data_IF_860460204397
#
_entry.id   IF_860460204397
#
_cell.length_a   1.000
_cell.length_b   1.000
_cell.length_c   1.000
_cell.angle_alpha   90.00
_cell.angle_beta   90.00
_cell.angle_gamma   90.00
#
_symmetry.space_group_name_H-M   'P 1'
#
loop_
_entity.id
_entity.type
_entity.pdbx_description
1 polymer ?
#
# COMPACT_ATOMS: atom_id res chain seq x y z
N UNK A 1 14.23 -56.35 -39.63
CA UNK A 1 12.43 -56.39 -39.37
C UNK A 1 13.28 -55.76 -37.64
N UNK A 2 14.10 -55.13 -37.09
CA UNK A 2 14.55 -54.91 -35.79
C UNK A 2 14.21 -53.10 -35.18
N UNK A 3 14.65 -52.73 -36.22
CA UNK A 3 14.37 -51.21 -36.18
C UNK A 3 13.16 -50.39 -36.38
N UNK A 4 12.42 -51.06 -37.03
CA UNK A 4 11.01 -50.12 -36.90
C UNK A 4 10.21 -50.58 -36.26
N UNK A 5 10.47 -51.38 -35.19
CA UNK A 5 9.45 -51.52 -33.80
C UNK A 5 10.08 -50.10 -32.83
N UNK A 6 11.68 -49.87 -33.03
CA UNK A 6 11.91 -49.28 -31.94
C UNK A 6 11.76 -47.19 -32.44
N UNK A 7 11.55 -47.34 -33.72
CA UNK A 7 10.96 -45.62 -34.32
C UNK A 7 9.16 -45.55 -34.02
N UNK A 8 8.61 -46.70 -33.78
CA UNK A 8 7.15 -46.47 -33.57
C UNK A 8 6.81 -46.54 -31.85
N UNK A 9 7.89 -47.49 -30.74
CA UNK A 9 8.27 -46.62 -29.75
C UNK A 9 8.44 -45.58 -29.27
N UNK A 10 9.52 -45.06 -30.17
CA UNK A 10 10.10 -43.55 -29.60
C UNK A 10 9.42 -42.33 -30.12
N UNK A 11 8.28 -42.50 -31.55
CA UNK A 11 7.13 -41.91 -31.49
C UNK A 11 6.04 -41.67 -30.66
N UNK A 12 5.94 -43.18 -30.51
CA UNK A 12 4.77 -42.95 -29.36
C UNK A 12 5.22 -42.45 -28.08
N UNK A 13 6.46 -42.44 -27.59
CA UNK A 13 6.92 -41.69 -26.71
C UNK A 13 6.64 -40.49 -26.47
N UNK A 14 7.42 -39.62 -27.73
CA UNK A 14 7.60 -38.47 -27.57
C UNK A 14 5.74 -37.90 -28.21
N UNK A 15 5.10 -38.64 -28.55
CA UNK A 15 3.31 -37.72 -28.72
C UNK A 15 2.83 -37.81 -27.41
N UNK A 16 3.26 -38.98 -26.59
CA UNK A 16 2.27 -39.11 -25.14
C UNK A 16 3.62 -38.12 -24.15
N UNK A 17 4.54 -37.34 -24.57
CA UNK A 17 5.44 -36.52 -23.86
C UNK A 17 4.62 -35.47 -24.05
N UNK A 18 4.40 -34.79 -25.58
CA UNK A 18 3.64 -33.77 -25.99
C UNK A 18 2.66 -33.39 -25.47
N UNK A 19 1.30 -34.25 -25.44
CA UNK A 19 0.38 -34.67 -25.04
C UNK A 19 0.24 -34.41 -23.61
N UNK A 20 1.70 -34.65 -22.49
CA UNK A 20 1.69 -34.46 -21.06
C UNK A 20 2.00 -32.60 -20.80
N UNK A 21 2.93 -31.94 -21.70
CA UNK A 21 2.94 -30.85 -21.79
C UNK A 21 1.99 -29.85 -22.07
N UNK A 22 0.59 -30.26 -23.10
CA UNK A 22 -0.19 -29.24 -22.93
C UNK A 22 -1.37 -29.63 -21.94
N UNK A 23 -0.86 -29.91 -20.95
CA UNK A 23 -2.01 -30.13 -20.04
C UNK A 23 -1.96 -29.48 -18.98
N UNK A 24 -0.64 -28.47 -18.77
CA UNK A 24 -0.29 -27.94 -17.74
C UNK A 24 -0.66 -26.51 -17.37
N UNK A 25 -1.51 -25.76 -18.81
CA UNK A 25 -1.76 -24.32 -18.42
C UNK A 25 -2.66 -24.61 -17.51
N UNK A 26 -2.36 -24.51 -16.53
CA UNK A 26 -3.22 -23.65 -14.94
C UNK A 26 -3.37 -22.37 -15.20
N UNK A 27 -4.02 -21.99 -16.30
CA UNK A 27 -4.58 -20.54 -16.30
C UNK A 27 -5.52 -20.52 -15.30
N UNK A 28 -4.88 -19.83 -13.90
CA UNK A 28 -5.51 -19.78 -12.57
C UNK A 28 -6.96 -18.91 -12.90
N UNK A 29 -7.91 -19.14 -12.64
CA UNK A 29 -9.04 -18.70 -13.23
C UNK A 29 -9.14 -16.98 -12.41
N UNK A 30 -9.06 -16.49 -13.43
CA UNK A 30 -8.90 -14.72 -13.36
C UNK A 30 -10.59 -14.29 -11.95
N UNK A 31 -9.96 -13.63 -11.20
CA UNK A 31 -10.97 -13.02 -10.32
C UNK A 31 -12.15 -12.16 -11.03
N UNK A 32 -13.28 -12.72 -10.49
CA UNK A 32 -14.58 -12.32 -11.01
C UNK A 32 -14.80 -11.30 -9.89
N UNK A 33 -15.73 -10.21 -10.80
CA UNK A 33 -16.55 -9.85 -9.67
C UNK A 33 -17.98 -10.03 -9.09
N UNK A 34 -18.33 -10.47 -7.84
CA UNK A 34 -19.51 -10.82 -7.32
C UNK A 34 -20.29 -11.01 -8.31
N UNK A 35 -21.27 -12.26 -8.39
CA UNK A 35 -22.63 -12.38 -9.08
C UNK A 35 -23.77 -11.26 -8.22
N UNK A 36 -24.01 -10.07 -8.86
CA UNK A 36 -24.62 -9.45 -8.49
C UNK A 36 -26.41 -9.81 -8.59
N UNK A 37 -26.75 -11.16 -8.88
CA UNK A 37 -28.26 -11.47 -9.04
C UNK A 37 -28.53 -12.49 -8.13
N UNK A 38 -27.44 -12.80 -7.14
CA UNK A 38 -27.89 -13.81 -6.45
C UNK A 38 -27.79 -13.52 -5.13
N UNK A 39 -26.73 -12.60 -5.07
CA UNK A 39 -25.88 -12.89 -3.60
C UNK A 39 -26.86 -11.84 -2.03
N UNK A 40 -27.82 -12.43 -1.77
CA UNK A 40 -27.65 -11.45 -0.20
C UNK A 40 -26.78 -11.26 0.79
N UNK A 41 -26.11 -10.39 0.90
CA UNK A 41 -24.80 -10.66 1.88
C UNK A 41 -25.40 -11.05 3.36
N UNK A 42 -24.43 -11.59 3.82
CA UNK A 42 -24.55 -12.20 4.94
C UNK A 42 -25.45 -11.80 5.98
N UNK A 43 -27.04 -11.79 6.37
CA UNK A 43 -27.67 -11.25 7.48
C UNK A 43 -26.89 -11.43 8.96
N UNK A 44 -25.77 -11.63 9.08
CA UNK A 44 -25.11 -11.80 10.57
C UNK A 44 -24.11 -10.90 10.52
N UNK A 45 -23.60 -10.08 9.72
CA UNK A 45 -22.38 -9.52 9.38
C UNK A 45 -22.72 -8.41 10.41
N UNK A 46 -21.56 -7.65 11.36
CA UNK A 46 -21.55 -6.28 11.93
C UNK A 46 -21.30 -5.02 10.89
N UNK A 47 -21.03 -4.44 11.81
CA UNK A 47 -20.72 -2.87 10.90
C UNK A 47 -19.35 -3.02 9.95
N UNK A 48 -19.22 -2.78 8.90
CA UNK A 48 -17.98 -2.74 8.16
C UNK A 48 -17.33 -1.44 7.92
N UNK A 49 -16.23 -0.55 8.27
CA UNK A 49 -15.87 1.01 8.42
C UNK A 49 -14.44 0.87 7.95
N UNK A 50 -14.55 1.32 6.27
CA UNK A 50 -13.36 1.57 5.46
C UNK A 50 -13.17 2.93 5.36
N UNK A 51 -11.18 3.21 6.08
CA UNK A 51 -10.87 4.13 5.65
C UNK A 51 -9.58 4.47 4.54
N UNK A 52 -10.15 5.28 3.71
CA UNK A 52 -9.43 5.88 2.35
C UNK A 52 -7.87 6.67 2.57
N UNK A 53 -6.55 5.99 2.80
CA UNK A 53 -5.63 6.69 3.04
C UNK A 53 -4.63 6.77 1.80
N UNK A 54 -3.64 8.10 2.45
CA UNK A 54 -2.28 7.72 1.04
C UNK A 54 -1.35 7.29 1.92
N UNK A 55 -0.65 6.12 1.36
CA UNK A 55 0.53 5.56 1.78
C UNK A 55 1.46 6.27 2.98
N UNK A 56 1.70 5.58 3.71
CA UNK A 56 2.74 6.40 4.31
C UNK A 56 2.91 8.37 4.80
N UNK A 57 1.87 8.42 5.23
CA UNK A 57 1.15 10.06 5.21
C UNK A 57 1.15 9.90 6.80
N UNK A 58 2.52 10.55 7.37
CA UNK A 58 2.53 10.99 8.67
C UNK A 58 0.40 10.88 9.48
N UNK A 59 0.25 12.44 8.87
CA UNK A 59 -0.88 12.88 9.44
C UNK A 59 -2.34 11.43 9.61
N UNK A 60 -2.32 11.14 8.19
CA UNK A 60 -3.10 9.92 8.18
C UNK A 60 -2.36 8.55 8.97
N UNK A 61 -1.38 7.94 9.19
CA UNK A 61 -1.32 6.86 9.80
C UNK A 61 -1.55 7.22 11.32
N UNK A 62 -1.30 8.84 11.81
CA UNK A 62 -1.49 9.17 13.42
C UNK A 62 -3.41 9.29 13.31
N UNK A 63 -4.04 9.51 12.10
CA UNK A 63 -5.68 9.69 12.31
C UNK A 63 -5.83 7.96 12.38
N UNK A 64 -5.39 7.52 11.48
CA UNK A 64 -5.37 5.82 11.48
C UNK A 64 -5.78 5.05 12.64
N UNK A 65 -4.42 5.39 13.36
CA UNK A 65 -4.53 4.66 14.70
C UNK A 65 -4.89 4.92 15.48
N UNK A 66 -5.77 6.43 15.62
CA UNK A 66 -6.69 7.48 16.61
C UNK A 66 -8.31 6.74 16.60
N UNK A 67 -8.54 6.32 14.91
CA UNK A 67 -9.90 5.52 15.06
C UNK A 67 -9.50 3.97 15.12
N UNK A 68 -8.59 3.31 14.91
CA UNK A 68 -8.23 2.15 15.58
C UNK A 68 -8.73 1.87 16.73
N UNK A 69 -7.83 2.73 17.83
CA UNK A 69 -7.70 3.26 19.42
C UNK A 69 -9.40 3.17 19.65
N UNK A 70 -9.91 3.92 18.72
CA UNK A 70 -11.40 4.34 19.26
C UNK A 70 -12.60 2.75 19.09
N UNK A 71 -11.99 2.04 17.89
CA UNK A 71 -12.73 0.87 17.12
C UNK A 71 -12.62 -0.62 18.49
N UNK A 72 -10.99 -0.07 19.17
CA UNK A 72 -10.82 -1.17 19.86
C UNK A 72 -10.92 -0.93 21.06
N UNK A 73 -11.42 0.36 21.62
CA UNK A 73 -12.02 0.21 23.00
C UNK A 73 -13.67 0.47 23.18
N UNK A 74 -14.21 -0.08 21.96
CA UNK A 74 -15.78 -0.61 21.53
C UNK A 74 -15.64 -1.62 21.69
N UNK A 75 -14.30 -2.78 21.50
CA UNK A 75 -14.26 -4.00 21.18
C UNK A 75 -13.97 -4.79 19.85
N UNK A 76 -13.96 -4.33 18.76
CA UNK A 76 -13.26 -4.03 17.94
C UNK A 76 -11.96 -5.07 17.73
N UNK A 77 -11.75 -5.87 16.89
CA UNK A 77 -10.89 -6.71 17.23
C UNK A 77 -10.08 -7.13 15.93
N UNK A 78 -10.48 -6.89 14.93
CA UNK A 78 -9.91 -7.43 13.35
C UNK A 78 -9.86 -5.90 12.45
N UNK A 79 -8.39 -5.68 12.21
CA UNK A 79 -7.87 -4.57 11.42
C UNK A 79 -8.09 -5.27 10.03
N UNK A 80 -8.75 -4.95 8.82
CA UNK A 80 -8.55 -5.33 7.36
C UNK A 80 -7.48 -4.36 6.92
N UNK A 81 -6.47 -4.73 6.11
CA UNK A 81 -5.35 -4.34 5.32
C UNK A 81 -5.60 -4.66 4.51
N UNK A 82 -4.69 -3.78 3.40
CA UNK A 82 -3.75 -3.38 2.21
C UNK A 82 -2.82 -4.52 2.28
N UNK A 83 -2.95 -5.07 2.52
CA UNK A 83 -1.93 -6.59 2.59
C UNK A 83 -1.95 -7.89 2.25
N UNK A 84 -1.01 -8.64 1.71
CA UNK A 84 -1.14 -10.14 1.49
C UNK A 84 -1.55 -10.60 2.55
N UNK A 85 -2.69 -11.65 2.57
CA UNK A 85 -3.10 -12.65 3.32
C UNK A 85 -1.76 -13.21 4.19
N UNK A 86 -0.56 -13.44 3.75
CA UNK A 86 0.41 -13.71 4.68
C UNK A 86 1.55 -12.74 5.53
N UNK A 87 1.30 -11.80 5.10
CA UNK A 87 1.78 -10.41 5.23
C UNK A 87 1.64 -10.07 6.81
N UNK A 88 0.19 -10.16 6.92
CA UNK A 88 -0.73 -10.41 7.77
C UNK A 88 -1.22 -11.19 9.20
N UNK A 89 -0.57 -12.40 8.09
CA UNK A 89 -0.26 -13.69 9.67
C UNK A 89 1.01 -13.38 10.16
N UNK A 90 2.25 -12.57 9.44
CA UNK A 90 3.21 -12.55 10.36
C UNK A 90 3.12 -11.70 10.63
N UNK A 91 2.29 -10.60 10.71
CA UNK A 91 2.40 -9.64 11.77
C UNK A 91 1.16 -9.96 13.12
N UNK A 92 0.25 -10.71 12.74
CA UNK A 92 -0.19 -11.66 13.82
C UNK A 92 0.54 -12.47 14.52
N UNK A 93 1.38 -13.29 14.19
CA UNK A 93 2.90 -13.50 14.51
C UNK A 93 3.36 -12.69 15.78
N UNK A 94 4.04 -11.51 14.78
CA UNK A 94 4.87 -10.41 15.53
C UNK A 94 4.04 -9.65 16.56
N UNK A 95 3.23 -9.97 16.58
CA UNK A 95 2.05 -9.14 17.87
C UNK A 95 2.34 -10.50 19.10
N UNK A 96 2.45 -11.64 18.76
CA UNK A 96 2.19 -12.47 19.86
C UNK A 96 4.01 -12.64 20.65
N UNK A 97 5.22 -12.03 19.68
CA UNK A 97 6.37 -12.35 19.83
C UNK A 97 6.89 -11.27 20.45
N UNK A 98 8.05 -11.44 21.88
CA UNK A 98 8.50 -10.58 23.15
C UNK A 98 9.40 -9.21 21.71
N UNK A 99 9.80 -9.72 20.75
CA UNK A 99 10.88 -8.58 20.12
C UNK A 99 10.29 -8.08 18.37
N UNK A 100 10.69 -7.26 18.00
CA UNK A 100 10.45 -6.97 16.68
C UNK A 100 10.94 -7.49 15.75
N UNK A 101 11.74 -8.78 15.37
CA UNK A 101 12.26 -9.58 14.72
C UNK A 101 11.50 -9.59 13.04
N UNK A 102 10.10 -10.33 13.44
CA UNK A 102 9.48 -10.36 12.46
C UNK A 102 8.83 -9.26 12.06
N UNK A 103 8.70 -8.15 12.84
CA UNK A 103 8.51 -6.81 11.84
C UNK A 103 9.17 -6.59 11.25
N UNK A 104 10.27 -6.54 11.50
CA UNK A 104 11.48 -5.92 10.76
C UNK A 104 12.04 -6.85 9.41
N UNK A 105 11.81 -8.09 9.99
CA UNK A 105 11.99 -8.94 8.19
C UNK A 105 10.42 -8.75 7.35
N UNK A 106 9.70 -8.45 7.47
CA UNK A 106 8.49 -7.62 6.86
C UNK A 106 9.07 -6.53 6.17
N UNK A 107 9.16 -5.45 7.49
CA UNK A 107 10.02 -3.95 6.73
C UNK A 107 11.11 -4.44 5.59
N UNK A 108 11.82 -5.05 6.20
CA UNK A 108 13.16 -5.24 4.90
C UNK A 108 12.48 -5.79 3.43
N UNK A 109 11.67 -6.82 3.81
CA UNK A 109 10.70 -6.89 2.31
C UNK A 109 10.10 -6.23 1.81
N UNK A 110 9.60 -5.13 2.28
CA UNK A 110 9.02 -3.97 1.80
C UNK A 110 9.69 -2.44 0.67
N UNK A 111 11.21 -3.12 1.09
CA UNK A 111 11.83 -2.07 0.20
C UNK A 111 11.60 -1.79 -1.17
N UNK A 112 11.41 -0.59 -1.32
CA UNK A 112 11.06 -0.14 -2.82
C UNK A 112 9.93 0.21 -3.29
N UNK A 113 8.81 0.00 -2.34
CA UNK A 113 7.60 -0.26 -1.95
C UNK A 113 7.29 1.35 -0.77
N UNK A 114 6.26 1.87 -0.43
CA UNK A 114 5.63 3.05 0.01
C UNK A 114 5.46 3.09 1.58
N UNK A 115 5.31 1.21 1.65
CA UNK A 115 5.30 0.57 3.10
C UNK A 115 6.80 0.90 3.52
N UNK A 116 7.76 0.62 2.94
CA UNK A 116 9.18 1.10 3.58
C UNK A 116 9.10 2.18 3.88
N UNK A 117 8.76 2.71 5.05
CA UNK A 117 8.81 4.46 5.65
C UNK A 117 9.10 3.90 7.14
N UNK A 118 9.21 4.59 7.85
CA UNK A 118 9.86 4.27 9.51
C UNK A 118 8.26 4.67 10.42
N UNK A 119 7.86 5.64 9.87
CA UNK A 119 6.07 5.99 10.24
C UNK A 119 5.23 4.99 10.08
N UNK A 120 5.41 3.76 8.95
CA UNK A 120 4.48 2.88 8.93
C UNK A 120 5.25 1.86 9.95
N UNK A 121 6.40 1.46 10.33
CA UNK A 121 7.09 0.97 11.50
C UNK A 121 6.75 1.18 12.50
N UNK A 122 6.52 2.56 13.36
CA UNK A 122 5.78 3.30 14.05
C UNK A 122 4.46 3.10 14.39
N UNK A 123 3.43 2.99 13.21
CA UNK A 123 2.54 2.19 13.22
C UNK A 123 1.74 1.45 13.77
N UNK A 124 2.61 0.16 12.87
CA UNK A 124 2.61 -1.05 14.06
C UNK A 124 2.84 -1.34 15.06
N UNK A 125 4.54 -0.55 15.54
CA UNK A 125 4.75 -1.02 17.06
C UNK A 125 3.31 -0.02 17.96
N UNK A 126 3.16 1.11 17.73
CA UNK A 126 1.83 1.65 18.23
C UNK A 126 1.06 1.29 18.53
N UNK A 127 0.02 -0.07 17.37
CA UNK A 127 -1.12 -1.13 17.48
C UNK A 127 -0.46 -1.62 18.32
N UNK A 128 0.45 -2.53 18.49
CA UNK A 128 0.96 -3.30 19.08
C UNK A 128 0.87 -2.89 20.67
N UNK A 129 1.55 -2.00 21.12
CA UNK A 129 1.69 -1.18 22.47
C UNK A 129 0.50 -1.25 22.98
N UNK A 130 -0.64 -0.45 22.00
CA UNK A 130 -2.19 0.39 22.84
C UNK A 130 -2.79 -0.80 22.51
N UNK A 131 -3.15 -1.34 21.45
CA UNK A 131 -4.35 -2.22 20.74
C UNK A 131 -3.83 -3.99 21.09
N UNK A 132 -2.58 -4.71 22.15
CA UNK A 132 -2.44 -5.63 21.57
C UNK A 132 -2.87 -6.71 21.77
N UNK A 133 -4.88 -6.97 21.48
CA UNK A 133 -5.56 -8.09 20.68
C UNK A 133 -5.98 -8.02 19.16
N UNK A 134 -4.98 -7.16 18.21
CA UNK A 134 -5.51 -6.90 17.45
C UNK A 134 -5.65 -8.05 16.91
N UNK A 135 -6.12 -7.95 15.53
CA UNK A 135 -5.79 -9.27 14.55
C UNK A 135 -5.97 -8.62 13.25
N UNK A 136 -4.87 -8.64 12.53
CA UNK A 136 -4.24 -8.33 10.93
C UNK A 136 -5.18 -9.07 9.99
N UNK A 137 -6.18 -8.58 9.34
CA UNK A 137 -6.99 -9.31 8.33
C UNK A 137 -5.79 -8.72 7.09
N UNK A 138 -5.37 -9.46 6.07
CA UNK A 138 -4.48 -9.01 4.62
C UNK A 138 -5.93 -9.71 3.65
N UNK A 139 -6.13 -8.87 2.92
CA UNK A 139 -6.90 -8.79 1.17
C UNK A 139 -6.61 -8.77 0.53
N UNK A 140 -5.39 -8.45 0.60
CA UNK A 140 -4.82 -8.15 -1.08
C UNK A 140 -4.17 -9.18 -1.70
N UNK A 141 -3.84 -8.74 -3.31
CA UNK A 141 -2.72 -10.13 -4.06
C UNK A 141 -1.75 -9.87 -3.38
N UNK A 142 -0.83 -10.90 -3.69
CA UNK A 142 0.40 -11.21 -3.33
C UNK A 142 1.58 -10.71 -3.85
N UNK A 143 1.70 -9.52 -2.89
CA UNK A 143 2.34 -8.86 -2.76
C UNK A 143 4.08 -9.44 -1.99
N UNK A 144 5.49 -9.18 -2.87
CA UNK A 144 6.35 -9.49 -1.74
C UNK A 144 5.96 -11.55 -1.62
N UNK A 145 5.27 -11.72 -2.86
CA UNK A 145 5.60 -13.71 -2.78
C UNK A 145 6.47 -14.63 -3.11
N UNK A 146 7.90 -14.10 -3.31
CA UNK A 146 8.99 -14.40 -3.25
C UNK A 146 9.84 -14.49 -2.06
N UNK A 147 9.67 -13.24 -1.30
CA UNK A 147 10.22 -12.82 -0.19
C UNK A 147 9.07 -13.24 0.98
N UNK A 148 8.42 -12.67 1.59
CA UNK A 148 7.31 -13.15 2.64
C UNK A 148 6.43 -14.12 2.25
N UNK A 149 5.92 -14.32 1.25
CA UNK A 149 5.08 -15.58 0.95
C UNK A 149 5.80 -16.51 0.67
N UNK A 150 6.64 -17.01 -0.03
CA UNK A 150 7.54 -18.35 0.11
C UNK A 150 8.19 -18.31 2.25
N UNK A 151 8.62 -17.37 2.78
CA UNK A 151 9.23 -17.25 4.09
C UNK A 151 7.62 -18.16 5.21
N UNK A 152 6.96 -17.71 4.51
CA UNK A 152 5.28 -17.66 5.24
C UNK A 152 4.83 -19.58 5.17
N UNK A 153 5.10 -20.01 3.90
CA UNK A 153 4.98 -21.13 3.44
C UNK A 153 5.77 -22.27 3.92
N UNK A 154 7.09 -21.99 4.22
CA UNK A 154 8.55 -22.53 4.32
C UNK A 154 8.15 -22.79 5.93
N UNK A 155 7.61 -21.38 7.13
CA UNK A 155 7.27 -21.90 8.73
C UNK A 155 5.99 -22.44 8.51
N UNK A 156 4.90 -22.60 7.15
CA UNK A 156 3.78 -23.32 7.63
C UNK A 156 4.27 -24.74 7.16
N UNK A 157 4.86 -25.35 6.48
CA UNK A 157 5.86 -26.64 6.37
C UNK A 157 6.65 -27.00 7.27
N UNK A 158 7.24 -25.96 8.18
CA UNK A 158 8.36 -26.69 9.40
C UNK A 158 7.28 -26.99 10.10
N UNK A 159 5.52 -26.22 10.74
CA UNK A 159 4.93 -26.46 11.66
C UNK A 159 4.23 -27.93 11.60
N UNK A 160 3.90 -28.57 10.38
CA UNK A 160 3.60 -29.70 9.72
C UNK A 160 2.48 -29.26 9.11
N UNK A 161 1.86 -28.13 8.37
CA UNK A 161 0.17 -27.50 8.15
C UNK A 161 0.41 -27.75 6.65
N UNK A 162 0.96 -28.19 5.70
CA UNK A 162 1.17 -28.32 4.78
C UNK A 162 -0.61 -28.40 4.27
N UNK A 163 -0.98 -29.25 4.74
CA UNK A 163 -2.55 -29.41 4.54
C UNK A 163 -3.12 -28.27 5.15
N UNK A 164 -3.38 -27.31 5.55
CA UNK A 164 -4.08 -26.63 6.67
C UNK A 164 -4.79 -25.56 5.55
N UNK A 165 -5.55 -24.96 5.77
CA UNK A 165 -6.99 -23.70 5.59
C UNK A 165 -5.32 -22.30 5.74
N UNK A 166 -4.94 -22.41 6.02
CA UNK A 166 -3.61 -21.81 6.35
C UNK A 166 -2.76 -21.67 5.07
N UNK A 167 -2.07 -22.71 4.84
CA UNK A 167 -1.27 -22.99 4.21
C UNK A 167 -2.20 -23.30 2.61
N UNK A 168 -3.19 -23.24 2.02
CA UNK A 168 -4.14 -23.09 1.03
C UNK A 168 -4.18 -21.39 0.66
N UNK A 169 -4.28 -20.96 1.81
CA UNK A 169 -4.18 -19.16 1.76
C UNK A 169 -3.50 -18.70 1.48
N UNK A 170 -2.27 -19.15 1.74
CA UNK A 170 -0.82 -18.45 1.58
C UNK A 170 -0.64 -19.04 -0.03
N UNK A 171 -0.64 -20.22 -0.29
CA UNK A 171 -0.81 -20.69 -1.95
C UNK A 171 -1.22 -20.06 -2.82
N UNK A 172 -2.95 -19.99 -2.38
CA UNK A 172 -3.35 -18.84 -3.36
C UNK A 172 -3.40 -17.77 -3.19
N UNK A 173 -2.37 -17.07 -2.20
CA UNK A 173 -2.29 -15.47 -2.06
C UNK A 173 -0.53 -15.22 -3.28
N UNK A 174 -0.21 -16.32 -2.56
CA UNK A 174 1.48 -16.30 -3.82
C UNK A 174 0.72 -16.79 -5.19
N UNK A 175 -0.49 -17.61 -5.80
CA UNK A 175 -0.63 -17.52 -7.00
C UNK A 175 -1.51 -16.31 -7.42
N UNK A 176 -2.34 -15.80 -6.66
CA UNK A 176 -2.68 -14.07 -7.06
C UNK A 176 -1.71 -13.43 -7.58
N UNK A 177 -0.57 -13.22 -6.53
CA UNK A 177 0.45 -12.27 -6.89
C UNK A 177 1.33 -12.43 -8.03
N UNK A 178 1.74 -14.04 -8.34
CA UNK A 178 2.52 -14.16 -9.39
C UNK A 178 1.71 -14.01 -11.01
N UNK A 179 0.60 -14.50 -10.68
CA UNK A 179 -0.79 -13.66 -11.74
C UNK A 179 -0.44 -12.25 -12.43
N UNK A 180 -0.45 -11.44 -10.86
CA UNK A 180 -0.55 -10.39 -11.47
C UNK A 180 0.54 -9.51 -12.14
N UNK A 181 1.43 -9.98 -11.66
CA UNK A 181 3.28 -9.32 -12.09
C UNK A 181 3.82 -10.28 -13.00
N UNK A 182 3.27 -11.15 -12.98
CA UNK A 182 4.33 -12.34 -14.47
C UNK A 182 3.28 -12.38 -15.74
N UNK A 183 2.14 -12.92 -15.68
CA UNK A 183 1.06 -12.72 -16.38
C UNK A 183 0.38 -11.43 -17.01
N UNK A 184 0.03 -10.41 -16.19
CA UNK A 184 -0.21 -8.80 -16.91
C UNK A 184 0.94 -8.44 -17.84
N UNK A 185 0.81 -7.44 -18.44
CA UNK A 185 1.63 -6.43 -19.22
C UNK A 185 2.19 -5.95 -18.44
N UNK A 186 3.66 -5.78 -18.67
CA UNK A 186 4.65 -4.95 -17.66
C UNK A 186 4.00 -3.65 -17.35
N UNK A 187 3.65 -3.27 -18.80
CA UNK A 187 3.21 -1.77 -19.15
C UNK A 187 1.95 -1.28 -18.61
N UNK A 188 1.17 -2.36 -18.24
CA UNK A 188 -0.41 -2.32 -18.06
C UNK A 188 -0.59 -2.99 -16.28
N UNK A 189 -0.32 -2.43 -15.40
CA UNK A 189 -0.80 -2.82 -13.95
C UNK A 189 -2.46 -3.05 -14.73
N UNK A 190 -2.90 -4.82 -14.42
CA UNK A 190 -4.20 -4.94 -14.64
C UNK A 190 -5.04 -5.02 -13.34
N UNK A 191 -5.59 -3.64 -12.78
CA UNK A 191 -6.26 -3.03 -11.39
C UNK A 191 -7.62 -3.77 -11.87
N UNK A 192 -8.23 -4.63 -12.82
CA UNK A 192 -9.05 -5.36 -12.66
C UNK A 192 -9.05 -6.79 -11.93
N UNK A 193 -8.17 -7.26 -12.15
CA UNK A 193 -7.72 -8.29 -11.24
C UNK A 193 -7.40 -8.15 -10.43
N UNK A 194 -6.67 -7.14 -9.59
CA UNK A 194 -6.39 -6.41 -8.43
C UNK A 194 -7.73 -6.72 -7.33
N UNK A 195 -8.53 -5.15 -7.97
CA UNK A 195 -9.51 -5.05 -6.85
C UNK A 195 -10.40 -5.81 -7.28
N UNK A 196 -11.14 -7.16 -7.81
CA UNK A 196 -11.28 -8.17 -7.91
C UNK A 196 -11.19 -8.95 -6.70
N UNK A 197 -10.05 -9.64 -6.85
CA UNK A 197 -9.00 -10.41 -6.04
C UNK A 197 -8.92 -9.93 -4.53
N UNK A 198 -9.03 -8.35 -4.00
CA UNK A 198 -9.53 -7.78 -3.07
C UNK A 198 -10.43 -8.00 -2.79
N UNK A 199 -11.71 -7.81 -3.09
CA UNK A 199 -13.28 -8.00 -3.06
C UNK A 199 -13.52 -9.41 -2.81
N UNK A 200 -12.97 -10.60 -3.33
CA UNK A 200 -12.83 -11.97 -3.25
C UNK A 200 -12.60 -12.29 -1.71
N UNK A 201 -11.32 -11.85 -1.51
CA UNK A 201 -10.40 -12.02 -0.42
C UNK A 201 -11.06 -11.23 1.01
N UNK A 202 -11.74 -9.90 0.75
CA UNK A 202 -12.37 -9.53 1.74
C UNK A 202 -13.53 -10.57 2.06
N UNK A 203 -14.50 -10.70 1.18
CA UNK A 203 -16.02 -11.55 1.27
C UNK A 203 -15.56 -12.60 1.54
N UNK A 204 -14.54 -13.68 1.31
CA UNK A 204 -13.79 -14.56 1.90
C UNK A 204 -13.25 -14.75 3.26
N UNK A 205 -12.57 -14.22 3.98
CA UNK A 205 -11.95 -13.00 4.97
C UNK A 205 -13.43 -13.11 5.93
N UNK A 206 -14.10 -11.83 5.65
CA UNK A 206 -15.19 -12.04 6.50
C UNK A 206 -16.14 -12.80 6.77
N UNK A 207 -16.50 -14.17 6.24
CA UNK A 207 -17.29 -14.97 6.26
C UNK A 207 -16.76 -16.33 7.44
N UNK A 208 -15.57 -15.60 7.31
CA UNK A 208 -14.39 -16.74 8.86
C UNK A 208 -14.69 -16.57 9.89
N UNK A 209 -15.46 -14.68 10.47
CA UNK A 209 -15.49 -14.49 11.67
C UNK A 209 -16.76 -14.90 12.25
N UNK A 210 -16.70 -14.53 13.23
CA UNK A 210 -17.74 -14.90 14.23
C UNK A 210 -19.31 -13.53 13.80
N UNK A 211 -20.00 -13.89 13.76
CA UNK A 211 -21.18 -13.39 13.36
C UNK A 211 -21.22 -12.28 14.03
N UNK A 212 -22.02 -11.14 13.60
CA UNK A 212 -21.75 -10.17 14.07
C UNK A 212 -21.18 -8.91 14.61
N UNK A 213 -19.55 -9.69 13.96
CA UNK A 213 -18.15 -8.95 14.43
C UNK A 213 -18.17 -7.67 13.46
N UNK A 214 -17.79 -6.22 14.30
CA UNK A 214 -17.91 -5.50 13.53
C UNK A 214 -16.31 -5.07 13.12
N UNK A 215 -16.12 -4.45 12.29
CA UNK A 215 -14.36 -4.75 10.99
C UNK A 215 -14.26 -3.32 10.93
N UNK A 216 -13.05 -2.60 11.19
CA UNK A 216 -12.47 -1.89 10.63
C UNK A 216 -11.43 -1.94 9.13
N UNK A 217 -11.31 -1.44 8.20
CA UNK A 217 -10.42 -1.31 7.23
C UNK A 217 -9.98 -0.37 7.01
N UNK A 218 -8.03 -0.23 6.69
CA UNK A 218 -7.57 0.51 6.31
C UNK A 218 -6.84 0.46 4.49
N UNK A 219 -6.87 1.43 3.59
CA UNK A 219 -6.83 0.92 2.35
C UNK A 219 -6.61 1.85 1.60
N UNK A 220 -5.68 1.92 0.57
CA UNK A 220 -5.75 3.49 -0.55
C UNK A 220 -6.67 3.75 -0.61
N UNK A 221 -7.00 5.27 -1.12
CA UNK A 221 -8.06 5.92 -1.17
C UNK A 221 -8.70 5.47 -2.19
N UNK A 222 -8.12 5.07 -3.36
CA UNK A 222 -8.32 4.68 -4.83
C UNK A 222 -9.33 3.83 -4.51
N UNK A 223 -9.40 2.55 -3.35
CA UNK A 223 -10.36 1.69 -3.26
C UNK A 223 -11.29 1.90 -2.89
N UNK A 224 -11.35 2.81 -2.13
CA UNK A 224 -12.47 2.63 -0.47
C UNK A 224 -13.39 3.83 -1.01
N UNK A 225 -13.62 4.44 -2.49
CA UNK A 225 -14.54 4.97 -2.99
C UNK A 225 -15.80 4.42 -3.38
N UNK A 226 -17.56 4.09 -2.60
CA UNK A 226 -18.17 3.12 -2.91
C UNK A 226 -18.98 3.74 -4.25
N UNK A 227 -18.44 4.82 -5.11
CA UNK A 227 -18.77 5.45 -6.38
C UNK A 227 -18.00 5.96 -7.39
N UNK A 228 -16.87 4.95 -7.32
CA UNK A 228 -15.36 5.76 -8.02
C UNK A 228 -15.43 3.87 -8.90
N UNK A 229 -14.25 4.18 -10.06
CA UNK A 229 -13.90 3.20 -10.57
C UNK A 229 -12.93 2.70 -10.22
N UNK A 230 -12.05 1.88 -10.83
CA UNK A 230 -10.85 1.82 -10.45
C UNK A 230 -9.71 2.22 -10.89
N UNK A 231 -8.27 2.48 -10.69
CA UNK A 231 -7.70 3.85 -11.07
C UNK A 231 -7.38 3.88 -12.60
N UNK A 232 -7.46 2.53 -13.40
CA UNK A 232 -7.48 2.49 -14.57
C UNK A 232 -8.82 2.97 -15.27
N UNK A 233 -9.66 2.96 -14.63
CA UNK A 233 -11.08 3.23 -14.65
C UNK A 233 -12.07 2.05 -15.93
N UNK A 234 -11.55 0.75 -15.46
CA UNK A 234 -11.65 -0.41 -16.00
C UNK A 234 -12.68 -1.46 -15.33
N UNK A 235 -13.04 -1.40 -14.06
CA UNK A 235 -13.52 -2.11 -13.62
C UNK A 235 -14.25 -0.94 -12.16
N UNK A 236 -15.08 -1.37 -11.17
CA UNK A 236 -15.45 -0.98 -9.82
C UNK A 236 -14.83 -0.80 -8.81
N UNK A 237 -14.62 0.16 -8.48
CA UNK A 237 -13.75 -0.50 -6.91
C UNK A 237 -13.94 -1.16 -5.95
N UNK A 238 -12.61 -1.51 -5.11
CA UNK A 238 -12.92 -2.40 -4.11
C UNK A 238 -14.77 -2.22 -3.06
N UNK A 239 -14.30 -0.94 -2.66
CA UNK A 239 -15.93 -0.37 -2.13
C UNK A 239 -17.07 -0.72 -2.66
N UNK A 240 -16.95 -0.32 -4.16
CA UNK A 240 -18.34 0.05 -4.83
C UNK A 240 -18.84 -1.20 -5.10
N UNK A 241 -18.24 -2.38 -5.25
CA UNK A 241 -18.22 -3.57 -5.38
C UNK A 241 -18.65 -4.58 -4.15
N UNK A 242 -17.97 -3.73 -3.07
CA UNK A 242 -18.76 -4.27 -1.63
C UNK A 242 -19.91 -4.00 -1.11
N UNK A 243 -19.66 -2.75 -1.20
CA UNK A 243 -20.83 -1.89 -1.16
C UNK A 243 -22.31 -2.37 -2.04
N UNK A 244 -22.21 -3.00 -3.03
CA UNK A 244 -23.12 -3.64 -3.71
C UNK A 244 -23.51 -5.19 -3.16
N UNK A 245 -22.21 -5.49 -2.40
CA UNK A 245 -22.42 -7.00 -1.66
C UNK A 245 -23.47 -6.79 0.02
N UNK A 246 -22.73 -6.10 0.52
CA UNK A 246 -22.97 -5.83 2.18
C UNK A 246 -24.06 -4.58 2.36
N UNK A 247 -24.45 -3.69 1.17
CA UNK A 247 -25.21 -2.53 1.36
C UNK A 247 -24.98 -1.45 2.59
N UNK A 248 -26.25 -0.90 2.93
CA UNK A 248 -25.89 -0.23 4.41
C UNK A 248 -25.17 -0.92 5.88
N UNK A 249 -24.72 -1.76 5.39
CA UNK A 249 -23.08 -2.52 6.23
C UNK A 249 -22.29 -1.77 6.55
N UNK A 250 -21.92 -1.35 4.73
CA UNK A 250 -20.35 -0.77 4.70
C UNK A 250 -20.65 0.63 4.62
N UNK A 251 -19.88 1.05 5.62
CA UNK A 251 -19.07 3.09 5.45
C UNK A 251 -17.53 3.05 4.83
N UNK A 252 -17.92 3.96 4.33
CA UNK A 252 -16.54 4.01 3.61
C UNK A 252 -16.76 5.50 4.25
N UNK A 253 -14.97 5.72 4.80
CA UNK A 253 -14.26 7.07 4.80
C UNK A 253 -13.38 7.48 3.90
N UNK A 254 -13.18 8.65 3.26
CA UNK A 254 -11.86 9.11 2.45
C UNK A 254 -11.56 10.07 3.55
N UNK A 255 -9.96 9.31 4.19
CA UNK A 255 -9.67 10.36 5.47
C UNK A 255 -8.57 11.32 4.62
N UNK A 256 -8.15 11.37 2.87
CA UNK A 256 -7.52 12.31 2.35
C UNK A 256 -8.38 13.36 2.21
N UNK A 257 -9.63 13.82 2.51
CA UNK A 257 -10.22 14.70 2.28
C UNK A 257 -10.79 15.20 3.55
N UNK A 258 -10.61 14.75 5.29
CA UNK A 258 -10.20 15.27 6.02
C UNK A 258 -9.34 16.77 6.04
N UNK A 259 -9.91 17.81 6.42
CA UNK A 259 -9.13 18.89 6.68
C UNK A 259 -8.57 18.66 7.26
N UNK A 260 -6.81 18.64 6.93
CA UNK A 260 -5.26 18.54 7.79
C UNK A 260 -5.48 19.24 9.20
N UNK A 261 -5.28 18.78 10.09
CA UNK A 261 -5.15 19.74 11.65
C UNK A 261 -4.64 20.92 11.04
N UNK A 262 -4.47 21.75 12.31
CA UNK A 262 -4.05 22.88 12.49
C UNK A 262 -2.94 23.42 11.46
N UNK A 263 -2.83 23.68 10.21
CA UNK A 263 -1.92 23.58 9.65
C UNK A 263 -0.74 24.37 10.16
N UNK A 264 0.13 24.10 10.72
CA UNK A 264 1.63 25.01 11.30
C UNK A 264 1.52 25.62 9.80
N UNK A 265 1.32 26.92 10.46
CA UNK A 265 2.52 28.11 9.63
C UNK A 265 2.96 29.10 10.36
N UNK A 266 3.23 29.38 9.45
CA UNK A 266 5.20 30.41 9.74
C UNK A 266 5.28 31.72 8.60
N UNK A 267 5.88 32.56 9.33
CA UNK A 267 6.19 33.42 8.21
C UNK A 267 7.92 32.91 7.88
N UNK A 268 8.19 32.89 6.82
CA UNK A 268 9.65 32.92 5.77
C UNK A 268 9.87 33.87 5.25
N UNK A 269 10.89 34.91 5.58
CA UNK A 269 11.60 35.57 4.96
C UNK A 269 12.59 35.18 3.26
N UNK A 270 12.27 35.53 2.07
CA UNK A 270 13.21 34.98 1.24
C UNK A 270 13.46 36.14 0.34
N UNK A 271 14.99 36.22 -0.30
CA UNK A 271 14.84 37.29 -1.25
C UNK A 271 14.82 38.64 -0.43
N UNK A 272 14.17 38.82 0.38
CA UNK A 272 13.89 40.34 1.42
C UNK A 272 12.21 40.30 1.25
N UNK A 273 11.55 39.31 0.59
CA UNK A 273 9.80 39.15 1.01
C UNK A 273 9.65 38.18 1.55
N UNK A 274 8.51 38.46 2.22
CA UNK A 274 7.77 37.62 3.72
C UNK A 274 6.66 36.36 2.51
N UNK A 275 6.72 35.37 2.88
CA UNK A 275 5.59 34.31 2.32
C UNK A 275 5.06 33.62 3.90
N UNK A 276 3.88 33.62 3.65
CA UNK A 276 3.55 32.13 4.93
C UNK A 276 3.74 30.97 4.43
N UNK A 277 4.71 29.93 4.86
CA UNK A 277 5.22 28.89 4.96
C UNK A 277 3.90 27.91 5.70
N UNK A 278 3.52 27.02 4.74
CA UNK A 278 2.39 25.75 5.25
C UNK A 278 3.39 24.54 5.55
N UNK A 279 3.77 23.96 7.36
CA UNK A 279 4.23 22.85 7.33
C UNK A 279 3.64 21.35 6.45
N UNK A 280 4.31 21.18 5.80
CA UNK A 280 3.61 19.66 5.14
C UNK A 280 4.01 18.33 6.08
N UNK A 281 4.98 18.47 6.73
CA UNK A 281 5.82 17.37 7.04
C UNK A 281 7.06 17.16 7.79
N UNK A 282 7.63 16.05 8.57
CA UNK A 282 9.21 16.04 8.62
C UNK A 282 9.47 14.39 8.47
N UNK A 283 10.70 14.39 8.23
CA UNK A 283 10.93 12.53 7.95
C UNK A 283 12.56 12.74 8.56
N UNK A 284 13.11 11.51 9.38
CA UNK A 284 14.67 11.55 9.69
C UNK A 284 14.93 11.10 8.38
N UNK A 285 15.99 12.01 8.32
CA UNK A 285 17.08 11.77 6.98
C UNK A 285 18.29 10.75 7.13
N UNK A 286 18.28 10.64 8.66
CA UNK A 286 19.55 10.34 8.63
C UNK A 286 19.03 8.24 8.25
N UNK A 287 18.10 8.12 8.10
CA UNK A 287 17.76 6.16 7.57
C UNK A 287 18.32 6.01 6.12
N UNK A 288 18.55 7.34 5.55
CA UNK A 288 18.84 7.20 3.90
C UNK A 288 20.06 8.59 3.39
N UNK A 289 20.51 9.25 4.81
CA UNK A 289 21.57 10.36 4.38
C UNK A 289 22.52 10.22 5.11
N UNK A 290 24.08 10.14 5.34
CA UNK A 290 25.11 10.66 6.52
C UNK A 290 25.57 11.60 7.08
N UNK A 291 24.73 12.42 5.57
CA UNK A 291 25.34 13.91 5.94
C UNK A 291 24.05 14.96 7.06
N UNK A 292 22.83 14.17 6.86
CA UNK A 292 22.08 14.76 7.13
C UNK A 292 20.88 14.03 8.30
N UNK A 293 20.43 14.77 9.34
CA UNK A 293 19.57 14.16 10.40
C UNK A 293 18.04 14.45 10.14
N UNK A 294 17.52 15.41 9.70
CA UNK A 294 16.10 15.38 9.26
C UNK A 294 16.00 16.00 8.47
N UNK A 295 14.97 15.81 7.63
CA UNK A 295 14.56 16.82 6.76
C UNK A 295 12.91 17.33 7.02
N UNK A 296 12.37 18.89 6.73
CA UNK A 296 11.39 19.32 7.07
C UNK A 296 10.67 20.17 5.55
N UNK A 297 9.43 19.72 5.47
CA UNK A 297 8.92 20.63 3.87
C UNK A 297 8.12 21.53 4.30
N UNK A 298 8.34 22.72 3.88
CA UNK A 298 7.33 23.33 3.99
C UNK A 298 7.16 24.10 2.41
N UNK A 299 5.65 24.35 2.11
CA UNK A 299 4.80 25.42 1.16
C UNK A 299 5.05 26.76 1.34
N UNK A 300 5.01 27.38 0.48
CA UNK A 300 5.18 28.72 -0.03
C UNK A 300 4.31 29.27 -0.27
N UNK A 301 3.00 29.55 0.29
CA UNK A 301 1.95 29.88 -0.31
C UNK A 301 1.88 31.25 -1.19
N UNK A 302 1.31 31.14 -2.25
CA UNK A 302 1.11 32.10 -3.42
C UNK A 302 2.62 32.72 -4.09
N UNK A 303 3.47 32.04 -3.81
CA UNK A 303 5.11 32.51 -3.92
C UNK A 303 5.46 32.17 -5.13
N UNK A 304 4.91 31.26 -6.52
CA UNK A 304 5.29 30.84 -7.82
C UNK A 304 5.77 31.75 -8.57
N UNK A 305 4.59 33.34 -8.74
CA UNK A 305 5.34 34.31 -9.17
C UNK A 305 6.51 34.87 -9.48
N UNK A 306 7.21 35.00 -7.85
CA UNK A 306 8.12 35.57 -7.74
C UNK A 306 9.20 35.05 -7.88
N UNK A 307 9.07 33.63 -8.45
CA UNK A 307 9.84 32.61 -8.13
C UNK A 307 10.30 31.69 -9.35
N UNK A 308 8.86 32.44 -10.35
CA UNK A 308 8.94 31.88 -11.69
C UNK A 308 10.04 31.52 -12.60
N UNK A 309 11.18 32.65 -12.65
CA UNK A 309 11.77 32.97 -13.81
C UNK A 309 13.15 32.71 -12.97
N UNK A 310 12.80 32.33 -11.39
CA UNK A 310 14.62 32.51 -10.67
C UNK A 310 15.54 31.30 -11.33
N UNK A 311 16.86 31.49 -10.98
CA UNK A 311 17.39 30.80 -11.98
C UNK A 311 17.63 29.23 -11.19
N UNK A 312 17.70 28.33 -12.27
CA UNK A 312 17.32 26.63 -11.75
C UNK A 312 18.72 26.22 -11.11
N UNK A 313 19.37 25.61 -9.93
CA UNK A 313 19.87 24.48 -9.95
C UNK A 313 19.49 23.52 -10.31
N UNK A 314 20.53 21.89 -10.71
CA UNK A 314 20.50 21.25 -11.66
C UNK A 314 19.92 20.22 -10.72
N UNK A 315 19.00 20.13 -9.43
CA UNK A 315 18.37 19.73 -8.71
C UNK A 315 16.72 19.36 -9.06
N UNK A 316 17.14 18.00 -9.31
CA UNK A 316 15.39 17.71 -9.39
C UNK A 316 14.77 16.51 -7.95
N UNK A 317 13.47 17.09 -7.67
CA UNK A 317 12.65 16.36 -6.44
C UNK A 317 11.76 15.50 -6.92
N UNK A 318 11.30 14.18 -7.28
CA UNK A 318 10.27 13.84 -7.41
C UNK A 318 9.16 14.13 -6.43
N UNK A 319 8.11 14.08 -6.69
CA UNK A 319 6.57 13.97 -6.36
C UNK A 319 6.51 13.24 -5.34
N UNK A 320 7.13 12.03 -5.24
CA UNK A 320 7.22 10.69 -3.89
C UNK A 320 7.54 10.85 -2.98
N UNK A 321 8.72 12.13 -3.16
CA UNK A 321 9.60 12.27 -2.28
C UNK A 321 8.87 13.50 -1.06
N UNK A 322 7.69 14.05 -1.53
CA UNK A 322 6.66 15.28 -0.85
C UNK A 322 5.80 14.27 0.33
N UNK A 323 5.70 14.90 1.33
CA UNK A 323 4.75 14.33 2.48
C UNK A 323 2.92 15.07 1.87
N UNK A 324 2.54 15.09 0.45
CA UNK A 324 1.59 15.23 0.02
C UNK A 324 2.03 15.66 -1.46
N UNK A 325 0.37 15.73 -2.27
CA UNK A 325 0.14 15.82 -3.59
C UNK A 325 1.03 17.38 -3.96
N UNK A 326 1.68 17.23 -5.06
CA UNK A 326 2.69 18.28 -5.82
C UNK A 326 1.87 18.81 -7.20
N UNK A 327 1.48 20.00 -6.83
CA UNK A 327 0.48 20.75 -7.78
C UNK A 327 1.48 21.79 -8.92
N UNK A 328 1.38 22.07 -9.96
CA UNK A 328 1.47 22.64 -10.85
C UNK A 328 1.14 24.18 -10.45
N UNK A 329 2.46 24.91 -9.83
CA UNK A 329 2.49 26.40 -9.71
C UNK A 329 2.96 26.46 -8.25
N UNK A 330 3.03 25.36 -7.36
CA UNK A 330 3.49 25.15 -5.83
C UNK A 330 5.06 25.53 -5.78
N UNK A 331 5.60 26.89 -4.81
CA UNK A 331 7.05 26.32 -4.46
C UNK A 331 7.04 26.13 -2.80
N UNK A 332 8.11 25.65 -2.80
CA UNK A 332 8.65 24.78 -1.43
C UNK A 332 9.86 25.17 -0.98
N UNK A 333 10.19 25.34 0.34
CA UNK A 333 11.08 25.17 1.18
C UNK A 333 11.92 24.04 1.66
N UNK A 334 12.42 23.22 1.79
CA UNK A 334 12.66 22.27 2.39
C UNK A 334 14.26 22.14 3.15
N UNK A 335 13.74 22.12 4.61
CA UNK A 335 15.01 22.19 5.50
C UNK A 335 15.73 21.27 5.68
N UNK A 336 17.00 20.64 5.87
CA UNK A 336 17.69 19.68 5.90
C UNK A 336 18.94 20.09 7.20
N UNK A 337 18.71 19.33 8.40
CA UNK A 337 19.46 19.57 9.45
C UNK A 337 21.06 18.73 9.10
N UNK A 338 22.25 19.52 9.05
CA UNK A 338 23.34 18.68 8.84
C UNK A 338 23.30 17.68 10.21
N UNK A 339 23.91 16.08 10.05
CA UNK A 339 24.30 15.29 10.82
C UNK A 339 25.70 15.87 11.88
N UNK A 340 26.54 16.79 11.20
CA UNK A 340 27.57 16.85 11.68
C UNK A 340 27.78 18.31 12.55
N UNK A 341 27.06 19.01 12.48
CA UNK A 341 26.91 20.84 12.91
C UNK A 341 25.79 20.77 13.53
N UNK A 342 24.17 19.62 13.22
CA UNK A 342 23.16 20.27 13.81
C UNK A 342 22.63 21.87 13.18
N UNK A 343 23.19 22.44 11.83
CA UNK A 343 22.97 23.14 10.98
C UNK A 343 22.09 23.42 10.21
N UNK A 344 20.79 24.43 10.45
CA UNK A 344 20.22 24.20 8.95
C UNK A 344 20.60 24.34 7.66
N UNK A 345 20.27 24.05 6.56
CA UNK A 345 20.60 24.25 5.22
C UNK A 345 19.09 24.02 4.30
N UNK A 346 19.20 25.02 3.90
CA UNK A 346 17.94 24.95 3.03
C UNK A 346 17.66 24.96 1.46
N UNK A 347 16.66 24.46 1.30
CA UNK A 347 16.61 23.83 -0.39
C UNK A 347 15.72 24.39 -1.25
N UNK A 348 15.31 25.01 -2.40
CA UNK A 348 14.18 25.57 -2.58
C UNK A 348 14.00 25.15 -4.23
N UNK A 349 12.71 24.62 -4.04
CA UNK A 349 12.15 23.57 -5.39
C UNK A 349 10.75 24.30 -5.98
N UNK A 350 10.11 24.49 -6.81
CA UNK A 350 9.18 24.83 -7.60
C UNK A 350 8.43 23.66 -8.98
N UNK A 351 7.53 23.65 -9.15
CA UNK A 351 6.55 22.83 -9.75
C UNK A 351 6.34 23.65 -10.85
N UNK A 352 6.55 23.43 -11.88
CA UNK A 352 6.58 24.12 -13.32
C UNK A 352 6.06 23.52 -14.29
N UNK A 353 5.00 22.14 -13.87
CA UNK A 353 4.47 21.35 -14.98
C UNK A 353 5.63 20.64 -15.50
N UNK A 354 6.55 20.59 -14.92
CA UNK A 354 7.59 19.33 -15.13
C UNK A 354 7.27 17.66 -14.70
N UNK A 355 6.97 17.12 -15.68
CA UNK A 355 7.06 15.68 -15.23
C UNK A 355 8.17 14.65 -14.98
N UNK A 356 8.36 13.75 -14.28
CA UNK A 356 8.80 12.61 -14.34
C UNK A 356 7.94 10.96 -14.57
N UNK A 357 7.69 10.40 -15.18
CA UNK A 357 7.14 9.16 -15.40
C UNK A 357 5.58 9.46 -15.78
N UNK A 358 5.42 11.07 -16.52
CA UNK A 358 3.85 11.65 -16.42
C UNK A 358 3.45 12.06 -14.84
N UNK A 359 4.21 12.02 -13.83
CA UNK A 359 3.59 12.37 -12.75
C UNK A 359 4.48 13.88 -12.49
N UNK A 360 3.73 15.00 -11.54
CA UNK A 360 4.23 16.25 -11.34
C UNK A 360 5.43 15.91 -10.44
N UNK A 361 6.62 16.66 -10.80
CA UNK A 361 7.85 16.80 -10.14
C UNK A 361 8.50 18.10 -10.01
N UNK A 362 9.32 18.66 -9.20
CA UNK A 362 9.33 19.99 -8.84
C UNK A 362 11.15 19.80 -9.30
N UNK A 363 12.02 21.25 -9.37
CA UNK A 363 13.09 21.81 -10.16
C UNK A 363 13.08 22.64 -8.76
N UNK A 364 14.61 22.19 -8.28
CA UNK A 364 15.45 23.28 -7.82
C UNK A 364 15.82 24.94 -8.32
N UNK A 365 15.65 25.89 -7.27
CA UNK A 365 16.04 27.22 -7.75
C UNK A 365 16.66 27.54 -6.42
N UNK A 366 17.58 28.75 -6.66
CA UNK A 366 18.22 29.83 -6.40
C UNK A 366 17.23 31.18 -6.00
N UNK A 367 16.88 31.21 -5.08
CA UNK A 367 16.05 32.18 -4.78
C UNK A 367 16.85 33.60 -4.34
N UNK A 368 17.86 34.02 -4.81
CA UNK A 368 18.83 34.82 -4.26
C UNK A 368 19.01 35.21 -5.73
N UNK A 369 19.33 34.59 -6.89
CA UNK A 369 19.85 34.93 -8.42
C UNK A 369 19.10 35.38 -9.11
#
# INVERSE_FOLDING_TARGET
MKYNKLYHMVAALLVVMLLVLTACSSDAPQPQAPDKTTVTGPEEIGEIYLYGEYHANEHLLQKELALWKDCYARGVRYLFVELPYYTAQYLNLWMQAEDDTTLLEIYEDWNGSLSYNELVLEFYRSIKADCPETIFIGTDIGHQYETTGTRYEAYLRAEGQLTSEEYKRADACVIQGRSYYLESDPDKQDDSYRENAMVQNFIAAVERLPAGTDIMGIYGAAHTDPTALSWDGTVDSMAKQLAAYYGDKLHCTDLTQLPAPTVTKESFTIAGKSYTATWLGGEDASVWSQQYQSRTFWRLEGAYADFADAALTDDVLPYNNYPGEVETGQVFAIEMIRSDTGASEWFYYRSDGTTWNGLPTTVGFDPEA
#
